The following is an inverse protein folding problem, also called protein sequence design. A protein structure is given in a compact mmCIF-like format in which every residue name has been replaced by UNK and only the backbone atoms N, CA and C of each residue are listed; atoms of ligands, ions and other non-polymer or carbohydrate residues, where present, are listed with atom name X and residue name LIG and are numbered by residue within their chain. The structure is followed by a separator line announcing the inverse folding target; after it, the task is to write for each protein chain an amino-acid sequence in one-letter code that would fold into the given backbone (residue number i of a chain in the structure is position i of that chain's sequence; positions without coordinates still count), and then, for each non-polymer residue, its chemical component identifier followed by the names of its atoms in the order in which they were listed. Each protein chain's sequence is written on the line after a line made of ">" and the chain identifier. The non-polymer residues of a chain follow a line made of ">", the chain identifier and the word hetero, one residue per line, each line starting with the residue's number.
data_IF_834896339843
#
_entry.id   IF_834896339843
#
_cell.length_a   1.000
_cell.length_b   1.000
_cell.length_c   1.000
_cell.angle_alpha   90.00
_cell.angle_beta   90.00
_cell.angle_gamma   90.00
#
_symmetry.space_group_name_H-M   'P 1'
#
loop_
_entity.id
_entity.type
_entity.pdbx_description
1 polymer ?
#
# COMPACT_ATOMS: atom_id res chain seq x y z
N UNK A 1 -1.31 22.15 -15.03
CA UNK A 1 -1.54 22.18 -13.60
C UNK A 1 -0.89 20.95 -12.61
N UNK A 2 0.06 20.95 -11.96
CA UNK A 2 0.97 19.91 -11.49
C UNK A 2 -0.13 19.66 -9.78
N UNK A 3 -0.30 17.94 -10.70
CA UNK A 3 -0.80 17.53 -9.31
C UNK A 3 -0.11 15.84 -9.01
N UNK A 4 0.42 16.29 -7.85
CA UNK A 4 1.16 15.01 -7.67
C UNK A 4 1.25 14.55 -6.28
N UNK A 5 1.06 13.22 -5.85
CA UNK A 5 1.75 12.21 -4.45
C UNK A 5 2.20 11.02 -4.38
N UNK A 6 2.85 11.48 -3.62
CA UNK A 6 3.83 10.35 -3.20
C UNK A 6 3.68 9.70 -1.68
N UNK A 7 3.66 8.67 -1.40
CA UNK A 7 3.20 7.52 -0.44
C UNK A 7 4.15 6.54 -0.23
N UNK A 8 4.63 6.31 1.33
CA UNK A 8 4.47 5.02 1.27
C UNK A 8 4.28 4.64 2.29
N UNK A 9 3.50 3.08 2.59
CA UNK A 9 2.91 2.43 3.56
C UNK A 9 2.97 1.16 3.35
N UNK A 10 2.14 0.65 3.83
CA UNK A 10 1.93 -1.13 4.15
C UNK A 10 0.36 -0.97 3.52
N UNK A 11 -0.13 -1.68 2.78
CA UNK A 11 -1.16 -2.67 2.21
C UNK A 11 -2.14 -3.17 3.46
N UNK A 12 -3.18 -2.74 3.83
CA UNK A 12 -4.04 -2.96 4.86
C UNK A 12 -4.33 -4.64 4.50
N UNK A 13 -5.14 -5.22 3.25
CA UNK A 13 -5.60 -6.17 2.91
C UNK A 13 -4.80 -6.74 1.19
N UNK A 14 -4.72 -8.30 1.04
CA UNK A 14 -5.00 -8.55 -0.06
C UNK A 14 -5.37 -7.87 -1.42
N UNK A 15 -4.18 -7.34 -2.45
CA UNK A 15 -5.20 -6.98 -3.98
C UNK A 15 -5.56 -7.84 -3.82
N UNK A 16 -6.99 -7.53 -4.58
CA UNK A 16 -8.01 -8.20 -5.47
C UNK A 16 -7.73 -7.67 -7.01
N UNK A 17 -7.91 -8.50 -7.96
CA UNK A 17 -8.46 -8.15 -9.37
C UNK A 17 -9.52 -7.91 -9.39
N UNK A 18 -10.01 -6.59 -10.49
CA UNK A 18 -11.54 -6.36 -10.96
C UNK A 18 -11.31 -5.77 -11.86
N UNK A 19 -12.67 -6.73 -13.13
CA UNK A 19 -12.32 -6.21 -14.27
C UNK A 19 -13.71 -5.26 -14.22
N UNK A 20 -13.79 -4.17 -14.80
CA UNK A 20 -14.88 -3.12 -15.46
C UNK A 20 -16.28 -3.78 -16.32
N UNK A 21 -16.84 -3.57 -16.42
CA UNK A 21 -18.25 -3.73 -17.49
C UNK A 21 -17.40 -3.29 -18.65
N UNK A 22 -16.17 -2.58 -19.06
CA UNK A 22 -16.18 -2.23 -20.11
C UNK A 22 -14.74 -2.90 -20.53
N UNK A 23 -14.78 -3.96 -19.68
CA UNK A 23 -13.37 -4.98 -19.96
C UNK A 23 -11.73 -4.40 -19.17
N UNK A 24 -11.36 -3.42 -18.81
CA UNK A 24 -10.48 -2.52 -18.13
C UNK A 24 -10.40 -3.22 -17.06
N UNK A 25 -8.90 -3.88 -16.53
CA UNK A 25 -8.66 -4.46 -15.31
C UNK A 25 -8.51 -3.40 -14.32
N UNK A 26 -8.97 -2.89 -13.11
CA UNK A 26 -8.50 -2.13 -11.85
C UNK A 26 -7.99 -3.05 -10.92
N UNK A 27 -7.08 -2.64 -9.78
CA UNK A 27 -7.09 -3.20 -8.21
C UNK A 27 -7.23 -1.80 -7.18
N UNK A 28 -8.08 -1.64 -6.42
CA UNK A 28 -8.03 -0.94 -5.33
C UNK A 28 -8.05 -1.56 -3.87
N UNK A 29 -6.79 -0.52 -3.71
CA UNK A 29 -6.39 -0.86 -2.32
C UNK A 29 -6.71 0.31 -1.04
N UNK A 30 -6.33 -0.50 0.04
CA UNK A 30 -5.86 0.93 0.91
C UNK A 30 -4.77 0.53 1.56
N UNK A 31 -3.88 2.03 2.07
CA UNK A 31 -2.60 2.16 2.21
C UNK A 31 -2.53 2.85 3.74
N UNK A 32 -2.17 2.31 4.50
CA UNK A 32 -1.66 1.99 5.80
C UNK A 32 -0.41 3.56 5.60
N UNK A 33 -0.65 4.79 6.04
CA UNK A 33 1.09 5.40 5.83
C UNK A 33 0.74 6.45 7.45
N UNK A 34 1.92 5.75 8.37
CA UNK A 34 2.03 6.01 9.76
C UNK A 34 2.45 7.54 9.80
N UNK A 35 1.52 8.21 10.59
CA UNK A 35 2.20 9.78 10.73
C UNK A 35 3.32 10.18 11.57
N UNK A 36 4.46 10.67 10.97
CA UNK A 36 5.43 11.27 11.73
C UNK A 36 5.72 11.63 13.23
N UNK A 37 4.54 12.18 13.55
CA UNK A 37 4.23 12.56 14.88
C UNK A 37 3.24 11.86 15.89
N UNK A 38 3.61 11.74 17.13
CA UNK A 38 2.52 11.25 18.02
C UNK A 38 1.70 11.70 18.12
N UNK A 39 0.42 11.33 18.64
CA UNK A 39 -0.50 11.86 19.25
C UNK A 39 -0.47 11.89 20.86
N UNK A 40 -1.24 13.19 21.75
CA UNK A 40 -0.84 13.71 22.65
C UNK A 40 -0.28 12.48 23.89
N UNK A 41 -1.21 11.39 23.36
CA UNK A 41 -1.61 10.37 23.92
C UNK A 41 0.28 9.32 23.91
N UNK A 42 0.54 9.47 22.87
CA UNK A 42 1.60 8.69 22.75
C UNK A 42 1.94 8.08 21.86
N UNK A 43 0.51 7.69 20.99
CA UNK A 43 0.13 6.61 20.26
C UNK A 43 0.76 7.54 18.45
N UNK A 44 1.17 6.34 17.97
CA UNK A 44 1.59 6.89 16.18
C UNK A 44 0.11 6.42 15.76
N UNK A 45 -0.80 7.30 15.18
CA UNK A 45 -1.73 7.44 14.42
C UNK A 45 -1.32 6.72 12.64
N UNK A 46 -1.92 6.42 11.75
CA UNK A 46 -2.00 5.75 10.51
C UNK A 46 -2.83 6.34 9.50
N UNK A 47 -2.65 7.05 8.50
CA UNK A 47 -4.00 7.82 7.35
C UNK A 47 -4.34 6.31 6.51
N UNK A 48 -5.30 6.22 5.94
CA UNK A 48 -5.99 5.08 5.34
C UNK A 48 -6.11 5.45 4.51
N UNK A 49 -5.02 5.60 3.08
CA UNK A 49 -5.38 6.29 1.57
C UNK A 49 -5.47 5.00 0.87
N UNK A 50 -6.90 5.34 -0.02
CA UNK A 50 -7.19 4.41 -1.14
C UNK A 50 -6.48 5.14 -2.22
N UNK A 51 -6.36 4.04 -3.13
CA UNK A 51 -5.27 3.91 -4.02
C UNK A 51 -5.72 2.84 -5.25
N UNK A 52 -6.14 3.80 -6.38
CA UNK A 52 -6.52 2.65 -7.95
C UNK A 52 -5.49 2.42 -8.30
N UNK A 53 -4.80 1.31 -8.91
CA UNK A 53 -4.40 1.04 -10.51
C UNK A 53 -5.00 0.12 -10.85
N UNK A 54 -4.71 0.97 -12.66
CA UNK A 54 -4.62 -0.26 -13.54
C UNK A 54 -4.28 -0.71 -14.67
N UNK A 55 -4.72 -1.41 -15.50
CA UNK A 55 -4.38 -2.22 -16.30
C UNK A 55 -3.00 -3.52 -16.05
N UNK A 56 -2.02 -2.91 -16.34
CA UNK A 56 -0.76 -3.79 -16.06
C UNK A 56 -0.20 -3.73 -14.82
N UNK A 57 -0.40 -2.42 -13.88
CA UNK A 57 -0.30 -1.84 -12.67
C UNK A 57 -1.25 -2.83 -11.88
N UNK A 58 -2.34 -3.05 -11.76
CA UNK A 58 -3.19 -3.89 -11.49
C UNK A 58 -2.63 -5.17 -11.48
N UNK A 59 -2.36 -5.55 -12.52
CA UNK A 59 -2.43 -7.38 -12.58
C UNK A 59 -0.62 -7.64 -11.60
N UNK A 60 0.16 -6.80 -12.07
CA UNK A 60 1.49 -6.65 -11.48
C UNK A 60 1.27 -6.35 -9.62
N UNK A 61 0.61 -5.66 -9.43
CA UNK A 61 0.03 -5.42 -8.07
C UNK A 61 -0.44 -6.66 -7.38
N UNK A 62 -1.37 -7.28 -7.79
CA UNK A 62 -2.57 -8.65 -7.29
C UNK A 62 -1.30 -9.75 -7.46
N UNK A 63 -0.47 -9.76 -7.99
CA UNK A 63 0.97 -10.74 -8.63
C UNK A 63 2.13 -10.81 -7.72
N UNK A 64 2.28 -9.64 -7.19
CA UNK A 64 2.98 -9.67 -6.44
C UNK A 64 3.27 -9.08 -4.98
N UNK A 65 1.88 -7.75 -4.89
CA UNK A 65 1.54 -7.09 -3.51
C UNK A 65 0.75 -8.82 -2.39
N UNK A 66 0.63 -8.51 -1.32
CA UNK A 66 0.64 -9.32 -0.22
C UNK A 66 -0.11 -8.24 0.81
N UNK A 67 -0.74 -8.57 2.25
CA UNK A 67 -1.41 -8.07 2.86
C UNK A 67 -0.30 -7.28 3.96
N UNK A 68 -0.05 -6.48 4.01
CA UNK A 68 1.10 -5.86 4.73
C UNK A 68 2.52 -5.44 4.18
N UNK A 69 2.31 -5.34 2.56
CA UNK A 69 3.60 -5.31 1.75
C UNK A 69 3.49 -4.05 1.80
N UNK A 70 4.62 -3.66 2.15
CA UNK A 70 5.62 -2.14 2.13
C UNK A 70 5.47 -1.98 0.90
N UNK A 71 5.07 -0.62 0.32
CA UNK A 71 4.88 -0.31 -0.93
C UNK A 71 5.48 1.37 -0.71
N UNK A 72 6.09 1.69 -1.96
CA UNK A 72 6.04 2.89 -2.21
C UNK A 72 5.01 3.81 -3.90
N UNK A 73 4.50 4.22 -3.72
CA UNK A 73 3.05 4.89 -4.57
C UNK A 73 3.53 6.02 -4.94
N UNK A 74 3.61 6.60 -6.47
CA UNK A 74 3.80 7.50 -7.18
C UNK A 74 2.13 8.18 -7.90
N UNK A 75 2.04 9.02 -7.93
CA UNK A 75 0.26 8.98 -8.36
C UNK A 75 -0.02 10.64 -8.27
N UNK A 76 -1.90 10.56 -8.64
CA UNK A 76 -2.45 12.01 -8.48
C UNK A 76 -3.70 12.00 -7.75
N UNK A 77 -3.95 13.11 -6.58
CA UNK A 77 -4.75 13.02 -6.39
C UNK A 77 -6.61 12.95 -6.98
N UNK A 78 -7.24 12.15 -6.59
CA UNK A 78 -8.80 12.28 -7.29
C UNK A 78 -9.56 12.54 -6.79
N UNK A 79 -10.24 13.28 -6.94
CA UNK A 79 -11.79 13.22 -6.22
C UNK A 79 -12.91 13.02 -7.48
N UNK A 80 -13.48 12.12 -6.88
CA UNK A 80 -15.05 11.96 -7.96
C UNK A 80 -16.37 11.82 -7.07
N UNK A 81 -17.40 12.40 -8.17
CA UNK A 81 -18.78 12.89 -7.35
C UNK A 81 -19.54 11.41 -7.86
N UNK A 82 -20.49 10.87 -7.01
CA UNK A 82 -21.30 9.78 -7.47
C UNK A 82 -22.72 10.01 -6.60
N UNK A 83 -24.07 9.69 -7.47
CA UNK A 83 -25.15 9.98 -6.61
C UNK A 83 -25.34 8.59 -5.97
N UNK A 84 -25.62 8.00 -4.80
CA UNK A 84 -26.35 7.24 -4.18
C UNK A 84 -27.37 7.67 -3.07
N UNK A 85 -29.01 7.03 -3.68
CA UNK A 85 -29.82 7.45 -3.02
C UNK A 85 -30.24 8.52 -2.73
N UNK A 86 -30.01 9.20 -3.87
CA UNK A 86 -30.53 10.66 -4.43
C UNK A 86 -29.63 11.80 -3.55
N UNK A 87 -28.50 11.13 -2.84
CA UNK A 87 -27.18 11.78 -2.45
C UNK A 87 -26.49 12.00 -3.12
N UNK A 88 -25.25 13.41 -3.71
CA UNK A 88 -24.21 13.23 -3.69
C UNK A 88 -22.95 12.86 -2.72
N UNK A 89 -21.90 11.72 -3.04
CA UNK A 89 -21.20 11.77 -2.32
C UNK A 89 -20.04 11.96 -3.54
N UNK A 90 -18.84 12.21 -2.35
CA UNK A 90 -17.49 12.77 -2.82
C UNK A 90 -16.65 11.41 -2.20
N UNK A 91 -15.85 10.75 -3.52
CA UNK A 91 -14.53 9.96 -3.20
C UNK A 91 -13.54 10.70 -3.09
N UNK A 92 -12.50 10.75 -2.69
CA UNK A 92 -11.66 11.03 -2.76
C UNK A 92 -10.08 10.02 -2.56
N UNK A 93 -9.89 9.59 -3.73
CA UNK A 93 -8.60 8.64 -4.11
C UNK A 93 -7.97 9.16 -4.76
N UNK A 94 -6.65 7.97 -5.02
CA UNK A 94 -5.34 8.52 -5.54
C UNK A 94 -5.39 7.10 -6.76
N UNK A 95 -4.76 8.02 -7.99
CA UNK A 95 -4.68 7.22 -9.32
C UNK A 95 -3.22 7.25 -9.30
N UNK A 96 -2.84 6.12 -8.99
CA UNK A 96 -1.40 5.39 -8.63
C UNK A 96 -0.79 5.51 -10.04
N UNK A 97 0.23 5.82 -10.54
CA UNK A 97 0.64 6.19 -12.09
C UNK A 97 2.13 5.07 -11.93
N UNK A 98 2.72 4.74 -10.95
CA UNK A 98 4.01 3.69 -10.84
C UNK A 98 3.83 3.61 -9.07
N UNK A 99 4.27 1.98 -9.10
CA UNK A 99 4.95 1.75 -7.37
C UNK A 99 5.96 0.80 -7.68
N UNK A 100 6.55 0.96 -6.45
CA UNK A 100 7.36 -0.31 -6.18
C UNK A 100 7.51 -0.39 -4.61
N UNK A 101 7.55 -1.86 -4.58
CA UNK A 101 7.82 -3.07 -3.26
C UNK A 101 8.75 -3.05 -2.88
N UNK A 102 9.10 -2.46 -1.59
CA UNK A 102 10.15 -2.12 -0.77
C UNK A 102 10.29 -3.38 -0.01
N UNK A 103 10.23 -4.80 -0.01
CA UNK A 103 10.37 -5.46 0.52
C UNK A 103 10.78 -6.97 -0.38
N UNK A 104 11.61 -7.53 0.24
CA UNK A 104 12.33 -8.15 -0.66
C UNK A 104 11.77 -9.85 -0.35
N UNK A 105 11.66 -10.55 -1.52
CA UNK A 105 10.83 -12.01 -0.89
C UNK A 105 11.11 -13.01 0.08
N UNK A 106 12.32 -12.57 0.15
CA UNK A 106 12.57 -13.50 1.27
C UNK A 106 11.79 -12.33 2.90
N UNK A 107 12.05 -11.46 3.17
CA UNK A 107 11.37 -10.60 3.99
C UNK A 107 9.66 -11.08 4.09
N UNK A 108 9.24 -10.97 2.74
CA UNK A 108 7.72 -11.31 2.75
C UNK A 108 7.34 -12.54 3.10
N UNK A 109 8.27 -13.50 2.64
CA UNK A 109 7.78 -15.10 3.10
C UNK A 109 7.88 -15.10 4.48
N UNK A 110 8.93 -14.44 5.18
CA UNK A 110 9.50 -14.71 7.07
C UNK A 110 8.09 -13.95 7.71
N UNK A 111 7.43 -12.62 6.90
CA UNK A 111 6.40 -12.41 7.61
C UNK A 111 5.46 -13.10 7.47
N UNK A 112 5.37 -13.55 6.48
CA UNK A 112 3.82 -14.97 6.28
C UNK A 112 4.25 -16.04 7.33
N UNK A 113 5.44 -16.67 7.29
CA UNK A 113 5.27 -17.65 8.68
C UNK A 113 5.24 -17.54 9.95
N UNK A 114 5.27 -16.08 9.96
CA UNK A 114 5.20 -15.77 11.49
C UNK A 114 6.00 -16.53 12.08
N UNK A 115 7.57 -16.54 12.44
CA UNK A 115 8.81 -16.50 13.08
C UNK A 115 9.34 -15.63 13.56
N UNK A 116 8.86 -15.04 14.32
CA UNK A 116 8.65 -13.55 14.77
C UNK A 116 9.82 -13.51 15.45
N UNK A 117 10.03 -14.14 16.40
CA UNK A 117 11.52 -13.73 17.55
C UNK A 117 12.49 -14.34 17.37
N UNK A 118 13.08 -15.58 16.69
CA UNK A 118 14.32 -15.94 16.23
C UNK A 118 15.45 -15.55 15.23
N UNK A 119 15.17 -14.82 14.36
CA UNK A 119 15.86 -14.08 13.53
C UNK A 119 16.01 -12.40 13.45
N UNK A 120 15.21 -11.75 14.43
CA UNK A 120 16.05 -10.24 15.06
C UNK A 120 17.57 -10.67 15.24
N UNK A 121 17.90 -11.36 16.08
CA UNK A 121 19.08 -12.22 17.00
C UNK A 121 19.43 -12.32 15.80
N UNK A 122 19.97 -12.92 14.74
CA UNK A 122 20.63 -13.67 13.64
C UNK A 122 20.86 -12.67 12.61
N UNK A 123 19.88 -11.19 12.38
CA UNK A 123 20.40 -10.48 11.31
C UNK A 123 21.36 -9.22 12.02
N UNK A 124 20.61 -9.52 13.65
CA UNK A 124 22.20 -8.45 13.90
C UNK A 124 23.00 -9.01 14.86
N UNK A 125 23.59 -10.52 14.64
CA UNK A 125 24.70 -11.19 14.70
C UNK A 125 25.47 -10.84 13.26
N UNK A 126 24.91 -11.29 11.86
CA UNK A 126 25.21 -10.98 10.79
C UNK A 126 26.33 -9.43 10.66
N UNK A 127 25.74 -8.50 11.42
CA UNK A 127 25.96 -6.99 11.31
C UNK A 127 27.63 -6.77 12.63
N UNK A 128 27.69 -7.60 13.38
CA UNK A 128 28.64 -7.70 14.19
C UNK A 128 29.97 -8.27 14.36
N UNK A 129 30.11 -9.26 13.03
CA UNK A 129 31.13 -9.94 13.02
C UNK A 129 32.35 -8.92 12.47
N UNK A 130 33.34 -8.71 12.82
CA UNK A 130 34.30 -7.54 12.85
C UNK A 130 35.62 -8.15 11.24
N UNK A 131 34.76 -8.35 10.56
CA UNK A 131 35.84 -8.47 9.01
C UNK A 131 34.89 -8.65 8.04
#
# INVERSE_FOLDING_TARGET
>A
MYNKTILIGRLTAQPELTQTPTGKNLTRVTVAVNRRFKTENGEREADFLNVIFWGKLAETLVSYGSKGSLISIDGELRTRKYEKDGSNHYVTEILGQSFQLLESRAQRAMRENNTGDDLADLVLEEEELPF
#
